data_IF_400444186781
#
_entry.id   IF_400444186781
#
_cell.length_a   1.000
_cell.length_b   1.000
_cell.length_c   1.000
_cell.angle_alpha   90.00
_cell.angle_beta   90.00
_cell.angle_gamma   90.00
#
_symmetry.space_group_name_H-M   'P 1'
#
loop_
_entity.id
_entity.type
_entity.pdbx_description
1 polymer ?
#
# COMPACT_ATOMS: atom_id res chain seq x y z
N UNK A 1 -6.88 -7.80 -51.46
CA UNK A 1 -8.39 -8.78 -52.45
C UNK A 1 -9.32 -9.19 -51.05
N UNK A 2 -8.97 -9.62 -49.93
CA UNK A 2 -9.73 -10.56 -48.98
C UNK A 2 -10.17 -9.10 -48.36
N UNK A 3 -9.00 -8.20 -47.55
CA UNK A 3 -9.64 -6.88 -47.15
C UNK A 3 -10.44 -5.46 -47.38
N UNK A 4 -10.41 -5.58 -48.31
CA UNK A 4 -11.09 -4.62 -49.80
C UNK A 4 -12.10 -4.67 -49.87
N UNK A 5 -12.44 -6.04 -50.24
CA UNK A 5 -13.81 -6.49 -50.51
C UNK A 5 -14.40 -6.29 -49.00
N UNK A 6 -14.05 -6.54 -47.74
CA UNK A 6 -14.66 -6.40 -46.80
C UNK A 6 -15.33 -4.76 -46.18
N UNK A 7 -14.04 -4.32 -46.92
CA UNK A 7 -14.82 -2.49 -46.44
C UNK A 7 -15.64 -1.63 -47.40
N UNK A 8 -15.44 -2.75 -48.40
CA UNK A 8 -16.54 -1.82 -49.63
C UNK A 8 -18.20 -2.49 -48.90
N UNK A 9 -17.85 -4.09 -48.79
CA UNK A 9 -18.93 -4.39 -48.17
C UNK A 9 -19.81 -3.47 -47.34
N UNK A 10 -18.87 -3.19 -45.89
CA UNK A 10 -18.95 -2.26 -45.04
C UNK A 10 -19.80 -1.20 -45.61
N UNK A 11 -19.13 -0.16 -46.16
CA UNK A 11 -19.55 0.89 -46.70
C UNK A 11 -20.89 1.23 -47.48
N UNK A 12 -21.35 0.14 -48.42
CA UNK A 12 -22.55 -0.43 -48.66
C UNK A 12 -23.80 -0.46 -48.09
N UNK A 13 -23.13 -0.86 -46.84
CA UNK A 13 -23.91 -1.31 -45.67
C UNK A 13 -24.87 -0.27 -45.26
N UNK A 14 -23.75 1.27 -44.74
CA UNK A 14 -24.03 2.00 -44.04
C UNK A 14 -24.31 3.00 -44.72
N UNK A 15 -24.22 3.00 -46.41
CA UNK A 15 -24.90 4.12 -46.87
C UNK A 15 -26.29 3.58 -46.79
N UNK A 16 -26.54 2.53 -47.79
CA UNK A 16 -28.00 1.88 -47.56
C UNK A 16 -28.84 2.36 -45.63
N UNK A 17 -28.21 2.30 -44.48
CA UNK A 17 -28.98 2.42 -43.57
C UNK A 17 -28.86 4.20 -43.40
N UNK A 18 -27.72 4.72 -44.13
CA UNK A 18 -28.24 6.32 -43.64
C UNK A 18 -29.52 6.77 -44.97
N UNK A 19 -29.84 6.13 -45.78
CA UNK A 19 -30.69 6.53 -46.60
C UNK A 19 -31.96 5.96 -46.45
N UNK A 20 -32.49 5.18 -45.73
CA UNK A 20 -33.72 4.85 -44.92
C UNK A 20 -33.54 4.98 -43.43
N UNK A 21 -34.09 5.80 -42.77
CA UNK A 21 -34.15 5.62 -41.45
C UNK A 21 -35.13 5.38 -40.89
N UNK A 22 -36.35 4.53 -41.49
CA UNK A 22 -37.74 4.16 -41.14
C UNK A 22 -38.24 3.01 -41.91
N UNK A 23 -37.89 1.75 -41.78
CA UNK A 23 -38.39 0.40 -41.43
C UNK A 23 -37.88 -1.03 -41.11
N UNK A 24 -38.09 -1.00 -39.45
CA UNK A 24 -38.68 -2.70 -39.48
C UNK A 24 -39.20 -2.66 -38.08
N UNK A 25 -40.84 -2.38 -38.29
CA UNK A 25 -41.40 -2.90 -37.00
C UNK A 25 -42.19 -4.00 -37.75
N UNK A 26 -41.50 -5.50 -36.86
CA UNK A 26 -42.92 -6.36 -36.72
C UNK A 26 -43.37 -7.18 -37.99
N UNK A 27 -42.91 -9.11 -38.08
CA UNK A 27 -43.89 -10.57 -37.71
C UNK A 27 -43.18 -10.99 -36.94
N UNK A 28 -44.42 -11.39 -36.22
CA UNK A 28 -44.42 -12.63 -34.81
C UNK A 28 -43.61 -14.05 -34.94
N UNK A 29 -43.02 -14.65 -34.00
CA UNK A 29 -43.36 -16.11 -33.70
C UNK A 29 -43.15 -17.40 -34.50
N UNK A 30 -42.58 -18.44 -34.02
CA UNK A 30 -42.86 -19.26 -32.13
C UNK A 30 -42.10 -19.55 -31.30
N UNK A 31 -41.88 -19.86 -30.49
CA UNK A 31 -41.31 -19.58 -28.98
C UNK A 31 -40.30 -21.28 -28.95
N UNK A 32 -39.11 -20.96 -28.82
CA UNK A 32 -38.19 -22.13 -27.89
C UNK A 32 -37.80 -21.40 -26.86
N UNK A 33 -38.00 -21.96 -25.72
CA UNK A 33 -37.96 -21.66 -24.34
C UNK A 33 -36.31 -21.57 -24.02
N UNK A 34 -35.68 -20.26 -23.69
CA UNK A 34 -34.11 -20.36 -23.43
C UNK A 34 -34.19 -19.12 -22.53
N UNK A 35 -34.32 -19.25 -20.80
CA UNK A 35 -33.94 -18.29 -20.57
C UNK A 35 -32.60 -17.73 -20.22
N UNK A 36 -32.28 -16.50 -21.39
CA UNK A 36 -30.59 -15.98 -21.11
C UNK A 36 -31.20 -14.70 -20.72
N UNK A 37 -30.89 -14.79 -19.23
CA UNK A 37 -30.67 -13.44 -18.60
C UNK A 37 -30.01 -12.63 -19.53
N UNK A 38 -29.81 -11.59 -19.86
CA UNK A 38 -29.08 -10.69 -19.95
C UNK A 38 -28.62 -9.81 -18.94
N UNK A 39 -27.12 -10.05 -19.29
CA UNK A 39 -26.24 -8.64 -18.03
C UNK A 39 -26.86 -7.76 -18.23
N UNK A 40 -27.02 -7.02 -16.96
CA UNK A 40 -27.49 -5.56 -16.80
C UNK A 40 -26.61 -4.83 -17.01
N UNK A 41 -26.39 -3.70 -18.01
CA UNK A 41 -25.51 -2.85 -18.33
C UNK A 41 -24.68 -2.87 -17.66
N UNK A 42 -23.51 -3.33 -17.48
CA UNK A 42 -22.71 -2.46 -16.27
C UNK A 42 -22.35 -0.83 -16.98
N UNK A 43 -22.18 -0.18 -15.64
CA UNK A 43 -22.33 1.07 -16.05
C UNK A 43 -20.71 1.42 -16.65
N UNK A 44 -21.26 2.11 -18.04
CA UNK A 44 -20.23 2.91 -18.90
C UNK A 44 -19.20 4.00 -18.09
N UNK A 45 -19.30 4.14 -16.96
CA UNK A 45 -18.57 5.07 -16.08
C UNK A 45 -17.39 4.14 -15.28
N UNK A 46 -17.86 3.14 -14.58
CA UNK A 46 -16.86 2.04 -13.97
C UNK A 46 -16.03 1.70 -14.73
N UNK A 47 -16.17 1.38 -16.16
CA UNK A 47 -15.58 1.10 -17.37
C UNK A 47 -14.45 2.20 -17.56
N UNK A 48 -14.65 3.36 -17.21
CA UNK A 48 -14.03 4.80 -17.65
C UNK A 48 -13.43 4.69 -16.61
N UNK A 49 -13.46 4.61 -15.14
CA UNK A 49 -12.91 5.12 -13.91
C UNK A 49 -11.39 3.58 -14.10
N UNK A 50 -11.43 2.37 -14.47
CA UNK A 50 -10.95 1.39 -14.44
C UNK A 50 -9.63 1.38 -15.51
N UNK A 51 -10.00 2.48 -16.39
CA UNK A 51 -9.04 2.82 -17.07
C UNK A 51 -8.01 3.87 -16.84
N UNK A 52 -7.94 4.46 -15.67
CA UNK A 52 -7.66 5.38 -14.60
C UNK A 52 -6.41 4.34 -13.95
N UNK A 53 -7.71 3.42 -13.13
CA UNK A 53 -6.39 2.24 -12.43
C UNK A 53 -7.59 1.69 -11.45
N UNK A 54 -6.86 0.85 -10.49
CA UNK A 54 -8.17 0.22 -9.78
C UNK A 54 -7.64 -0.41 -9.02
N UNK A 55 -8.08 -0.27 -7.21
CA UNK A 55 -7.65 -0.50 -6.45
C UNK A 55 -8.01 -2.85 -6.83
N UNK A 56 -7.08 -3.52 -5.51
CA UNK A 56 -7.52 -5.07 -5.42
C UNK A 56 -7.49 -4.99 -4.01
N UNK A 57 -7.77 -5.99 -3.34
CA UNK A 57 -7.55 -6.80 -1.99
C UNK A 57 -6.18 -7.48 -2.07
N UNK A 58 -5.38 -7.09 -1.23
CA UNK A 58 -4.06 -7.91 -1.04
C UNK A 58 -4.48 -9.05 0.22
N UNK A 59 -3.46 -10.17 0.73
CA UNK A 59 -3.26 -11.53 1.46
C UNK A 59 -3.86 -10.98 2.78
N UNK A 60 -3.39 -9.82 3.69
CA UNK A 60 -3.60 -9.27 4.55
C UNK A 60 -5.32 -7.93 4.63
N UNK A 61 -5.67 -8.28 3.70
CA UNK A 61 -7.32 -7.56 3.68
C UNK A 61 -6.67 -5.94 3.34
N UNK A 62 -5.41 -5.76 2.71
CA UNK A 62 -4.72 -4.02 2.58
C UNK A 62 -5.46 -3.69 1.01
N UNK A 63 -5.61 -2.35 0.35
CA UNK A 63 -6.06 -2.16 -0.62
C UNK A 63 -4.45 -1.89 -1.37
N UNK A 64 -4.22 -2.09 -2.57
CA UNK A 64 -3.06 -2.43 -3.58
C UNK A 64 -3.90 -1.52 -4.59
N UNK A 65 -2.77 -0.57 -5.18
CA UNK A 65 -3.32 0.09 -6.66
C UNK A 65 -2.37 -0.56 -7.76
N UNK A 66 -3.32 -0.49 -8.78
CA UNK A 66 -2.89 -0.87 -10.12
C UNK A 66 -3.17 0.55 -11.06
N UNK A 67 -2.59 1.28 -11.90
CA UNK A 67 -2.81 2.38 -12.63
C UNK A 67 -3.21 2.01 -13.91
N UNK A 68 -3.70 3.01 -14.90
CA UNK A 68 -3.38 2.51 -16.26
C UNK A 68 -2.90 1.99 -16.67
N UNK A 69 -1.41 2.37 -16.92
CA UNK A 69 0.07 1.46 -17.50
C UNK A 69 -0.12 0.37 -17.23
N UNK A 70 -0.77 -0.40 -16.22
CA UNK A 70 -0.29 -1.43 -15.39
C UNK A 70 -1.69 -2.52 -16.18
N UNK A 71 -1.22 -3.45 -16.84
CA UNK A 71 -1.46 -4.68 -17.59
C UNK A 71 -3.28 -5.41 -16.42
N UNK A 72 -2.92 -5.07 -15.03
CA UNK A 72 -4.08 -5.30 -13.94
C UNK A 72 -5.22 -4.70 -14.29
N UNK A 73 -5.26 -3.79 -14.81
CA UNK A 73 -6.52 -2.56 -15.13
C UNK A 73 -7.40 -2.80 -16.28
N UNK A 74 -6.62 -3.69 -16.87
CA UNK A 74 -7.60 -4.19 -18.17
C UNK A 74 -7.56 -5.83 -17.91
N UNK A 75 -7.18 -6.44 -17.41
CA UNK A 75 -7.20 -8.25 -17.06
C UNK A 75 -7.19 -8.39 -15.99
N UNK A 76 -8.22 -8.57 -15.50
CA UNK A 76 -8.72 -9.53 -14.47
C UNK A 76 -8.12 -10.45 -14.37
N UNK A 77 -6.67 -11.52 -14.83
CA UNK A 77 -6.63 -12.65 -14.80
C UNK A 77 -6.31 -13.16 -13.41
N UNK A 78 -6.81 -14.06 -13.01
CA UNK A 78 -6.79 -15.12 -11.76
C UNK A 78 -5.26 -15.41 -11.70
N UNK A 79 -4.36 -15.68 -12.88
CA UNK A 79 -3.69 -16.71 -13.02
C UNK A 79 -2.43 -15.22 -12.66
N UNK A 80 -2.15 -14.43 -12.47
CA UNK A 80 -0.96 -13.29 -12.14
C UNK A 80 -1.08 -13.20 -10.84
N UNK A 81 0.21 -14.39 -10.15
CA UNK A 81 0.37 -13.96 -8.76
C UNK A 81 0.99 -12.56 -8.26
N UNK A 82 0.46 -12.67 -7.86
CA UNK A 82 0.93 -11.27 -6.57
C UNK A 82 1.43 -11.59 -5.59
N UNK A 83 2.45 -10.79 -5.86
CA UNK A 83 3.23 -10.98 -3.95
C UNK A 83 3.12 -10.99 -3.27
N UNK A 84 2.93 -11.68 -1.90
CA UNK A 84 1.79 -11.90 -0.63
C UNK A 84 3.20 -10.67 0.24
N UNK A 85 1.78 -9.75 1.07
CA UNK A 85 2.89 -8.89 2.32
C UNK A 85 3.39 -9.93 2.98
N UNK A 86 2.32 -10.57 3.71
CA UNK A 86 2.19 -11.87 4.48
C UNK A 86 3.40 -12.78 4.91
N UNK A 87 4.08 -12.96 3.07
CA UNK A 87 5.04 -13.68 3.32
C UNK A 87 6.43 -13.07 2.92
N UNK A 88 6.17 -12.39 2.47
CA UNK A 88 7.32 -10.99 2.35
C UNK A 88 7.87 -10.38 3.92
N UNK A 89 6.36 -10.14 4.86
CA UNK A 89 6.53 -10.16 6.10
C UNK A 89 7.50 -11.32 6.61
N UNK A 90 7.05 -12.20 6.98
CA UNK A 90 7.49 -13.63 7.32
C UNK A 90 8.69 -13.66 7.20
N UNK A 91 9.30 -13.46 5.78
CA UNK A 91 10.90 -14.01 5.49
C UNK A 91 11.85 -12.70 6.38
N UNK A 92 11.16 -11.53 6.19
CA UNK A 92 11.61 -10.37 7.22
C UNK A 92 12.14 -10.87 7.90
N UNK A 93 10.95 -11.01 8.81
CA UNK A 93 11.12 -11.42 10.52
C UNK A 93 12.20 -12.22 10.57
N UNK A 94 11.90 -13.92 9.72
CA UNK A 94 12.57 -14.79 10.06
C UNK A 94 14.04 -14.17 9.49
N UNK A 95 14.78 -13.83 8.60
CA UNK A 95 16.11 -13.21 8.28
C UNK A 95 16.49 -12.00 9.08
N UNK A 96 15.55 -11.14 10.24
CA UNK A 96 16.23 -10.26 10.98
C UNK A 96 16.27 -10.84 12.60
N UNK A 97 15.74 -12.39 12.75
CA UNK A 97 15.78 -13.23 13.91
C UNK A 97 17.19 -13.71 13.73
N UNK A 98 17.57 -14.20 12.37
CA UNK A 98 19.17 -15.30 12.10
C UNK A 98 19.97 -14.10 12.26
N UNK A 99 19.96 -13.19 12.21
CA UNK A 99 20.89 -11.95 11.94
C UNK A 99 21.70 -11.76 13.13
N UNK A 100 23.16 -12.49 13.25
CA UNK A 100 23.70 -11.96 14.38
C UNK A 100 23.50 -10.48 15.01
N UNK A 101 23.41 -10.43 16.39
CA UNK A 101 22.75 -9.06 17.14
C UNK A 101 21.43 -8.20 17.01
N UNK A 102 20.97 -9.67 16.30
CA UNK A 102 19.45 -9.21 16.90
C UNK A 102 18.93 -8.98 18.42
N UNK A 103 18.39 -8.15 18.48
CA UNK A 103 17.93 -7.83 19.83
C UNK A 103 16.61 -7.70 20.27
N UNK A 104 15.99 -8.59 20.38
CA UNK A 104 14.26 -8.24 21.31
C UNK A 104 14.33 -7.10 22.73
N UNK A 105 13.95 -6.48 22.55
CA UNK A 105 13.69 -6.26 23.41
C UNK A 105 12.88 -5.85 25.00
N UNK A 106 13.27 -5.44 26.29
CA UNK A 106 11.77 -6.13 27.05
C UNK A 106 10.40 -5.37 27.00
N UNK A 107 9.54 -5.31 27.42
CA UNK A 107 8.49 -4.69 27.81
C UNK A 107 8.46 -3.49 28.41
N UNK A 108 8.90 -3.41 29.29
CA UNK A 108 9.37 -2.01 29.94
C UNK A 108 10.07 -0.83 28.93
N UNK A 109 11.24 -1.30 27.90
CA UNK A 109 12.05 -0.71 27.15
C UNK A 109 11.02 -0.21 25.66
N UNK A 110 10.15 -1.50 25.27
CA UNK A 110 9.11 -1.21 24.26
C UNK A 110 8.45 -0.11 24.89
N UNK A 111 7.87 0.15 26.01
CA UNK A 111 6.90 0.89 26.33
C UNK A 111 7.25 2.22 26.54
N UNK A 112 8.83 2.58 27.28
CA UNK A 112 9.47 3.36 27.17
C UNK A 112 9.74 3.86 25.60
N UNK A 113 10.76 3.62 25.28
CA UNK A 113 10.39 3.98 23.56
C UNK A 113 9.19 4.50 22.93
N UNK A 114 7.96 4.09 23.07
CA UNK A 114 7.11 4.17 22.12
C UNK A 114 6.50 5.52 22.93
N UNK A 115 6.69 5.48 24.12
CA UNK A 115 6.24 7.28 24.59
C UNK A 115 7.11 8.14 24.41
N UNK A 116 7.93 8.16 23.98
CA UNK A 116 9.25 8.93 23.51
C UNK A 116 8.70 9.51 21.67
N UNK A 117 8.39 8.33 20.99
CA UNK A 117 7.98 8.63 19.57
C UNK A 117 6.90 9.23 19.80
N UNK A 118 6.15 8.68 20.68
CA UNK A 118 4.57 9.31 20.38
C UNK A 118 4.46 10.97 21.23
N UNK A 119 5.41 11.32 21.92
CA UNK A 119 5.54 12.28 22.71
C UNK A 119 6.68 13.37 21.83
N UNK A 120 7.48 13.26 21.21
CA UNK A 120 9.06 13.78 20.49
C UNK A 120 8.46 13.54 18.98
N UNK A 121 8.20 12.74 18.37
CA UNK A 121 8.77 12.28 17.08
C UNK A 121 6.89 12.64 15.93
N UNK A 122 6.19 11.91 16.66
CA UNK A 122 5.03 11.48 15.40
C UNK A 122 4.13 12.97 15.87
N UNK A 123 4.58 13.91 16.99
CA UNK A 123 3.28 15.26 17.48
C UNK A 123 3.89 16.15 16.56
N UNK A 124 4.97 16.43 15.50
CA UNK A 124 5.33 16.80 14.86
C UNK A 124 5.57 16.97 13.16
N UNK A 125 5.70 15.32 13.44
CA UNK A 125 5.58 14.84 12.17
C UNK A 125 4.84 13.16 11.68
N UNK A 126 2.95 13.07 12.05
CA UNK A 126 1.85 12.83 12.44
C UNK A 126 2.22 11.85 11.15
N UNK A 127 3.55 10.75 10.92
CA UNK A 127 2.68 9.59 10.02
C UNK A 127 1.88 8.21 10.51
N UNK A 128 1.87 7.96 11.59
CA UNK A 128 1.42 6.78 11.79
C UNK A 128 -0.21 7.33 13.10
N UNK A 129 -1.16 6.79 13.01
CA UNK A 129 -2.00 6.80 14.21
C UNK A 129 -2.06 6.28 15.31
N UNK A 130 -1.55 6.61 16.31
CA UNK A 130 -1.17 6.52 17.93
C UNK A 130 -2.20 5.48 18.40
N UNK A 131 -3.70 5.86 18.55
CA UNK A 131 -4.87 4.58 18.61
C UNK A 131 -5.19 3.55 17.82
N UNK A 132 -4.89 3.26 16.29
CA UNK A 132 -4.91 2.25 15.26
C UNK A 132 -4.14 1.04 15.69
N UNK A 133 -2.34 2.16 16.22
CA UNK A 133 -1.02 1.28 16.45
C UNK A 133 -1.23 0.50 17.66
N UNK A 134 -1.27 1.67 18.88
CA UNK A 134 -2.09 1.06 20.31
C UNK A 134 -2.94 -0.36 20.41
N UNK A 135 -3.94 0.21 19.75
CA UNK A 135 -4.85 -1.09 19.99
C UNK A 135 -4.56 -2.35 18.84
N UNK A 136 -4.09 -2.09 17.77
CA UNK A 136 -2.95 -3.36 17.15
C UNK A 136 -2.57 -3.76 18.11
N UNK A 137 -1.11 -3.45 18.96
CA UNK A 137 -0.01 -3.88 19.44
C UNK A 137 -0.73 -4.77 20.57
N UNK A 138 -1.74 -4.08 21.69
CA UNK A 138 -1.98 -4.71 22.98
C UNK A 138 -3.42 -5.43 22.94
N UNK A 139 -4.44 -4.92 22.32
CA UNK A 139 -5.88 -5.56 21.68
C UNK A 139 -5.70 -6.76 21.08
N UNK A 140 -5.82 -5.94 19.57
CA UNK A 140 -6.32 -6.69 18.83
C UNK A 140 -5.03 -7.74 17.58
N UNK A 141 -3.84 -7.60 17.63
CA UNK A 141 -2.73 -7.87 17.87
C UNK A 141 -2.90 -8.72 16.40
N UNK A 142 -3.52 -7.74 15.47
CA UNK A 142 -3.61 -8.54 14.35
C UNK A 142 -2.79 -8.21 13.17
N UNK A 143 -1.68 -7.43 13.50
CA UNK A 143 -0.70 -7.06 12.86
C UNK A 143 -1.34 -6.32 11.53
N UNK A 144 -2.18 -5.66 11.68
CA UNK A 144 -2.67 -4.88 9.99
C UNK A 144 -2.02 -3.21 10.19
N UNK A 145 -2.19 -2.66 11.78
CA UNK A 145 -1.58 -1.48 11.76
C UNK A 145 -0.09 -1.20 12.78
N UNK A 146 0.12 -2.32 13.65
CA UNK A 146 1.51 -2.57 13.83
C UNK A 146 1.88 -3.71 13.19
N UNK A 147 2.64 -3.51 12.51
CA UNK A 147 3.62 -4.54 11.88
C UNK A 147 4.95 -4.64 12.80
N UNK A 148 6.30 -5.75 12.62
CA UNK A 148 7.15 -5.90 13.40
C UNK A 148 8.39 -5.22 12.81
N UNK A 149 8.25 -4.64 11.79
CA UNK A 149 9.13 -3.73 10.69
C UNK A 149 8.88 -2.46 11.44
N UNK A 150 7.56 -1.67 11.31
CA UNK A 150 7.19 -0.93 11.82
C UNK A 150 7.69 -0.25 13.62
N UNK A 151 7.10 -1.51 14.27
CA UNK A 151 7.34 -1.05 15.38
C UNK A 151 9.00 -1.12 15.75
N UNK A 152 9.80 -1.88 14.97
CA UNK A 152 11.49 -1.85 15.01
C UNK A 152 11.86 -0.77 14.19
N UNK A 153 11.30 0.29 13.49
CA UNK A 153 11.80 1.48 12.70
C UNK A 153 11.38 2.71 13.99
N UNK A 154 10.01 2.64 14.73
CA UNK A 154 9.86 3.26 15.60
C UNK A 154 10.82 3.34 16.92
N UNK A 155 10.99 2.38 17.19
CA UNK A 155 12.04 1.95 18.21
C UNK A 155 13.66 2.54 17.66
N UNK A 156 14.39 2.24 16.99
CA UNK A 156 15.27 2.79 15.94
C UNK A 156 14.95 4.51 15.88
N UNK A 157 14.28 5.34 15.80
CA UNK A 157 14.19 6.34 16.13
C UNK A 157 14.26 7.09 17.22
N UNK A 158 13.35 6.41 18.30
CA UNK A 158 12.96 6.72 19.21
C UNK A 158 14.16 6.64 20.03
N UNK A 159 15.37 5.60 20.14
CA UNK A 159 16.07 5.24 20.90
C UNK A 159 17.04 6.79 20.54
N UNK A 160 17.24 7.70 20.24
CA UNK A 160 17.66 9.00 19.79
C UNK A 160 17.55 9.71 20.72
N UNK A 161 15.76 9.50 21.25
CA UNK A 161 15.09 10.33 22.59
C UNK A 161 15.47 10.29 23.37
N UNK A 162 16.23 8.61 24.03
CA UNK A 162 16.57 8.15 25.24
C UNK A 162 17.97 8.19 25.47
N UNK A 163 18.11 8.90 26.95
CA UNK A 163 19.07 8.44 27.59
C UNK A 163 19.65 7.17 28.32
N UNK A 164 19.35 6.29 27.54
CA UNK A 164 19.65 4.92 28.24
C UNK A 164 20.38 4.51 27.35
N UNK A 165 21.68 3.90 28.24
CA UNK A 165 23.15 3.72 27.60
C UNK A 165 22.91 2.11 26.87
N UNK A 166 21.80 1.56 27.34
CA UNK A 166 21.96 0.27 26.43
C UNK A 166 21.42 0.08 25.09
N UNK A 167 20.72 0.88 24.84
CA UNK A 167 20.64 1.60 23.27
C UNK A 167 21.53 2.21 22.48
N UNK A 168 22.65 2.67 22.95
CA UNK A 168 23.97 2.73 21.97
C UNK A 168 24.72 1.71 21.81
N UNK A 169 25.32 1.75 20.35
CA UNK A 169 26.23 0.24 20.53
C UNK A 169 27.69 0.95 20.62
N UNK A 170 27.78 2.12 20.36
CA UNK A 170 29.43 2.96 21.60
C UNK A 170 28.52 3.87 22.40
N UNK A 171 28.88 3.94 23.64
CA UNK A 171 28.88 4.21 25.15
C UNK A 171 29.11 5.76 24.89
N UNK A 172 30.12 6.03 24.19
CA UNK A 172 30.59 7.32 23.61
C UNK A 172 30.16 8.30 23.42
N UNK A 173 29.60 7.37 22.03
CA UNK A 173 28.94 7.65 20.77
C UNK A 173 27.09 7.98 21.14
N UNK A 174 26.65 8.79 20.96
CA UNK A 174 25.00 9.08 20.88
C UNK A 174 24.53 8.68 19.70
N UNK A 175 25.30 9.10 18.75
CA UNK A 175 24.58 9.06 17.22
C UNK A 175 24.48 7.75 17.05
N UNK A 176 24.86 6.30 17.69
CA UNK A 176 25.24 4.86 17.50
C UNK A 176 23.79 4.69 18.70
N UNK A 177 22.81 5.47 19.52
CA UNK A 177 21.97 5.21 19.72
C UNK A 177 20.45 4.65 18.58
N UNK A 178 20.08 3.59 18.45
CA UNK A 178 18.85 2.80 18.05
C UNK A 178 19.44 2.07 16.87
N UNK A 179 20.92 2.18 16.94
CA UNK A 179 21.29 1.32 15.50
C UNK A 179 21.29 -0.48 15.12
N UNK A 180 20.96 -1.01 16.38
CA UNK A 180 20.41 -2.36 16.65
C UNK A 180 19.17 -2.81 15.39
N UNK A 181 18.39 -1.65 16.45
CA UNK A 181 16.76 -1.88 15.60
C UNK A 181 16.94 -1.15 14.22
N UNK A 182 17.33 -0.01 13.84
CA UNK A 182 17.29 0.28 12.47
C UNK A 182 18.29 -0.57 11.72
N UNK A 183 18.81 -1.23 11.95
CA UNK A 183 19.76 -2.85 11.12
C UNK A 183 18.56 -3.85 11.15
N UNK A 184 17.90 -4.10 12.37
CA UNK A 184 16.86 -5.21 11.77
C UNK A 184 15.78 -4.64 10.88
N UNK A 185 15.31 -3.64 11.06
CA UNK A 185 14.25 -3.03 10.58
C UNK A 185 14.73 -3.02 9.21
N UNK A 186 16.22 -2.47 8.57
CA UNK A 186 16.44 -2.63 6.73
C UNK A 186 16.56 -3.91 6.33
N UNK A 187 16.83 -5.13 7.47
CA UNK A 187 16.56 -6.46 7.03
C UNK A 187 15.40 -6.78 6.61
N UNK A 188 14.28 -6.52 7.87
CA UNK A 188 12.91 -6.43 7.39
C UNK A 188 12.54 -5.69 5.92
N UNK A 189 12.93 -4.93 6.01
CA UNK A 189 12.40 -3.84 4.54
C UNK A 189 13.14 -4.52 3.66
N UNK A 190 14.23 -4.95 3.66
CA UNK A 190 14.78 -5.91 2.28
C UNK A 190 13.82 -6.92 1.73
N UNK A 191 12.86 -7.72 2.64
CA UNK A 191 11.94 -8.31 2.35
C UNK A 191 10.68 -7.45 2.12
N UNK A 192 9.73 -6.77 2.97
CA UNK A 192 8.64 -6.11 2.71
C UNK A 192 8.83 -5.32 1.63
N UNK A 193 9.67 -4.73 0.73
CA UNK A 193 9.57 -3.62 -0.41
C UNK A 193 9.15 -4.54 -1.34
N UNK A 194 9.17 -6.04 -1.72
CA UNK A 194 8.86 -6.50 -2.80
C UNK A 194 7.03 -6.62 -2.51
N UNK A 195 6.31 -6.61 -1.40
CA UNK A 195 5.18 -6.09 -1.52
C UNK A 195 4.50 -5.63 -0.38
N UNK A 196 4.96 -4.35 -0.53
CA UNK A 196 4.76 -2.93 0.64
C UNK A 196 3.42 -3.13 0.83
N UNK A 197 3.48 -2.31 2.20
CA UNK A 197 2.06 -2.06 2.52
C UNK A 197 1.96 -0.95 3.37
N UNK A 198 0.71 -0.30 4.04
CA UNK A 198 0.73 1.06 4.50
C UNK A 198 1.68 1.42 5.62
N UNK A 199 1.73 0.02 6.37
CA UNK A 199 2.89 0.01 7.70
C UNK A 199 4.36 0.04 7.04
N UNK A 200 4.58 -0.63 6.00
CA UNK A 200 6.10 -0.57 5.47
C UNK A 200 5.98 0.71 4.79
N UNK A 201 5.64 1.81 4.52
CA UNK A 201 5.77 2.86 3.79
C UNK A 201 5.87 3.71 5.02
N UNK A 202 5.15 3.73 6.07
CA UNK A 202 5.33 4.49 7.23
C UNK A 202 6.78 3.97 7.57
N UNK A 203 6.77 2.90 7.88
CA UNK A 203 8.37 2.11 8.50
C UNK A 203 9.58 2.61 8.26
N UNK A 204 9.46 2.80 6.64
CA UNK A 204 10.84 3.05 5.57
C UNK A 204 10.73 4.93 5.88
N UNK A 205 9.65 5.93 6.09
CA UNK A 205 9.97 7.01 6.41
C UNK A 205 10.13 7.31 7.65
N UNK A 206 9.64 6.59 8.66
CA UNK A 206 10.82 7.00 9.97
C UNK A 206 12.51 6.31 10.05
N UNK A 207 12.36 5.38 9.17
CA UNK A 207 14.15 4.94 8.73
C UNK A 207 14.39 5.85 8.42
N UNK A 208 13.78 6.48 7.51
CA UNK A 208 14.89 7.37 6.34
C UNK A 208 14.94 8.80 7.52
N UNK A 209 13.78 9.04 8.61
CA UNK A 209 14.02 9.72 9.91
C UNK A 209 15.39 9.76 10.23
N UNK A 210 15.47 8.27 11.08
CA UNK A 210 16.49 7.87 11.82
C UNK A 210 17.86 8.45 11.14
N UNK A 211 17.79 7.96 9.60
CA UNK A 211 19.23 8.26 8.99
C UNK A 211 19.46 9.47 9.16
N UNK A 212 18.35 10.46 8.88
CA UNK A 212 18.92 11.81 8.83
C UNK A 212 19.33 12.23 9.87
N UNK A 213 18.62 11.32 10.90
CA UNK A 213 19.00 12.20 12.51
C UNK A 213 20.52 11.90 12.88
N UNK A 214 21.15 11.01 12.31
CA UNK A 214 22.38 10.50 12.51
C UNK A 214 23.55 10.97 11.86
N UNK A 215 23.11 12.40 10.56
CA UNK A 215 23.98 13.04 9.95
C UNK A 215 24.47 11.77 8.61
N UNK A 216 23.68 11.24 8.66
CA UNK A 216 23.45 10.55 7.38
C UNK A 216 22.46 10.80 6.24
N UNK A 217 22.37 12.38 6.00
CA UNK A 217 21.52 13.00 5.20
C UNK A 217 21.33 12.39 3.91
N UNK A 218 22.31 11.73 3.19
CA UNK A 218 21.81 10.74 1.86
C UNK A 218 21.17 9.62 2.63
N UNK A 219 21.75 9.02 2.96
CA UNK A 219 20.86 7.96 3.24
C UNK A 219 19.44 7.94 3.45
N UNK A 220 19.19 8.84 4.52
CA UNK A 220 17.81 9.21 5.24
C UNK A 220 16.97 9.95 3.59
N UNK A 221 17.93 11.04 2.78
CA UNK A 221 17.02 11.50 1.26
C UNK A 221 16.73 9.83 0.67
N UNK A 222 17.25 8.97 0.56
CA UNK A 222 17.05 7.79 -0.28
C UNK A 222 15.76 6.83 0.11
N UNK A 223 15.58 6.63 1.49
CA UNK A 223 14.62 6.23 2.57
C UNK A 223 13.07 6.91 2.27
N UNK A 224 13.42 8.01 2.45
CA UNK A 224 12.14 9.20 1.99
C UNK A 224 11.88 9.37 1.10
N UNK A 225 12.65 8.83 -0.16
CA UNK A 225 11.81 8.86 -1.63
C UNK A 225 11.98 7.54 -2.08
N UNK A 226 12.02 6.32 -1.08
CA UNK A 226 11.49 4.85 -1.41
C UNK A 226 10.32 5.11 -0.17
N UNK A 227 9.69 5.84 0.38
CA UNK A 227 8.50 5.43 1.27
C UNK A 227 7.66 6.58 0.18
N UNK A 228 8.36 7.61 -0.16
CA UNK A 228 7.02 8.63 -1.65
C UNK A 228 6.76 7.86 -2.68
N UNK A 229 7.65 7.12 -2.96
CA UNK A 229 7.39 5.69 -4.29
C UNK A 229 6.81 4.85 -4.20
N UNK A 230 6.54 4.39 -2.86
CA UNK A 230 6.08 2.98 -2.28
C UNK A 230 4.96 3.93 -1.89
N UNK A 231 4.29 4.94 -1.19
CA UNK A 231 3.14 5.65 -1.12
C UNK A 231 1.94 6.01 -2.07
N UNK A 232 2.89 6.38 -3.45
CA UNK A 232 2.66 6.74 -4.55
C UNK A 232 2.06 5.36 -5.30
N UNK A 233 2.70 4.09 -5.29
CA UNK A 233 2.88 2.54 -6.33
C UNK A 233 0.67 2.34 -5.20
N UNK A 234 1.03 2.05 -3.71
CA UNK A 234 -0.21 1.64 -3.57
C UNK A 234 -1.15 2.47 -3.32
N UNK A 235 -1.02 3.68 -4.07
CA UNK A 235 -2.52 5.00 -4.27
C UNK A 235 -2.74 5.09 -2.88
N UNK A 236 -2.02 5.42 -1.92
CA UNK A 236 -2.59 6.35 -0.45
C UNK A 236 -3.09 7.42 -0.53
N UNK A 237 -2.63 8.33 -2.02
CA UNK A 237 -3.70 9.49 -2.31
C UNK A 237 -5.11 9.21 -2.45
N UNK A 238 -5.49 8.07 -3.47
CA UNK A 238 -6.40 7.99 -3.91
C UNK A 238 -7.52 7.90 -3.27
N UNK A 239 -8.63 8.44 -3.55
CA UNK A 239 -9.92 8.12 -2.81
C UNK A 239 -10.68 6.25 -2.55
N UNK A 240 -10.77 6.07 -1.70
CA UNK A 240 -10.63 4.65 -1.48
C UNK A 240 -12.26 4.42 -0.86
N UNK A 241 -13.07 5.82 -0.76
CA UNK A 241 -14.71 5.49 -0.39
C UNK A 241 -15.69 4.72 -0.66
N UNK A 242 -15.40 4.68 -1.86
CA UNK A 242 -16.53 3.87 -2.80
C UNK A 242 -15.56 2.40 -2.06
N UNK A 243 -14.78 1.69 -1.56
CA UNK A 243 -14.34 0.27 -0.79
C UNK A 243 -14.96 0.34 0.50
N UNK A 244 -14.90 1.27 0.78
CA UNK A 244 -15.66 1.20 2.44
C UNK A 244 -17.18 0.91 2.15
N UNK A 245 -17.91 1.62 1.35
CA UNK A 245 -19.35 1.22 1.09
C UNK A 245 -19.51 0.15 0.71
N UNK A 246 -18.36 -0.84 0.22
CA UNK A 246 -18.45 -2.39 -0.60
C UNK A 246 -17.70 -2.77 1.19
N UNK A 247 -17.61 -2.62 1.80
CA UNK A 247 -17.30 -3.45 3.12
C UNK A 247 -16.19 -4.19 2.71
N UNK A 248 -15.02 -3.97 1.89
CA UNK A 248 -13.43 -3.88 1.54
C UNK A 248 -12.96 -3.79 2.20
N UNK A 249 -12.66 -2.40 3.00
CA UNK A 249 -11.73 -1.42 3.74
C UNK A 249 -12.73 -0.95 5.35
N UNK A 250 -12.49 -0.82 5.83
CA UNK A 250 -12.55 -0.07 7.13
C UNK A 250 -12.37 1.19 6.84
N UNK A 251 -13.34 1.99 7.50
CA UNK A 251 -12.83 3.61 7.77
C UNK A 251 -11.45 3.74 7.83
N UNK A 252 -11.18 3.27 9.34
CA UNK A 252 -10.33 3.08 9.78
C UNK A 252 -8.33 2.87 8.71
N UNK A 253 -8.91 2.38 7.86
CA UNK A 253 -8.16 1.94 7.02
C UNK A 253 -7.75 2.87 5.60
N UNK A 254 -8.86 3.85 5.51
CA UNK A 254 -8.80 4.80 4.79
C UNK A 254 -8.33 6.09 5.37
N UNK A 255 -8.33 6.17 7.25
CA UNK A 255 -7.56 6.98 7.64
C UNK A 255 -6.09 7.38 7.68
N UNK A 256 -5.81 5.67 8.07
CA UNK A 256 -4.24 4.84 7.80
C UNK A 256 -3.86 5.78 6.18
N UNK A 257 -4.08 5.40 5.61
CA UNK A 257 -3.71 5.63 3.99
C UNK A 257 -3.24 7.18 3.97
N UNK A 258 -4.66 8.03 4.27
CA UNK A 258 -4.30 9.53 4.15
C UNK A 258 -3.27 9.51 5.29
N UNK A 259 -3.28 9.63 6.33
CA UNK A 259 -2.50 10.33 7.27
C UNK A 259 -0.72 9.92 7.12
N UNK A 260 -0.98 8.52 6.41
CA UNK A 260 0.99 8.28 6.09
C UNK A 260 0.89 8.90 4.68
N UNK A 261 0.29 9.12 3.76
CA UNK A 261 0.65 9.92 2.48
C UNK A 261 0.84 11.25 2.32
N UNK A 262 0.13 11.69 3.98
CA UNK A 262 0.30 13.52 3.76
C UNK A 262 1.26 13.74 4.93
N UNK A 263 1.67 12.89 5.82
CA UNK A 263 2.56 12.62 6.35
C UNK A 263 4.06 12.54 5.44
N UNK A 264 3.90 11.55 5.17
CA UNK A 264 5.29 11.45 3.89
C UNK A 264 5.54 12.75 2.74
N UNK A 265 4.05 13.22 2.42
CA UNK A 265 4.61 14.06 1.58
C UNK A 265 5.08 15.65 1.93
N UNK A 266 4.91 15.53 3.09
CA UNK A 266 5.76 16.39 3.93
C UNK A 266 6.99 16.49 4.53
N UNK A 267 7.33 15.41 4.64
CA UNK A 267 9.04 14.70 4.75
C UNK A 267 9.53 15.19 3.31
N UNK A 268 9.15 14.85 2.18
CA UNK A 268 9.64 14.39 0.93
C UNK A 268 9.70 16.33 -0.03
N UNK A 269 9.15 17.17 1.22
CA UNK A 269 9.27 18.49 0.33
C UNK A 269 10.13 19.47 1.02
#
# INVERSE_FOLDING_TARGET
MALEARVEFLESRLENALANPTNSSTKGRPEESSSTTFPESKNSVDDLTQAFGCFTLGDTGELRFFGASSNFSIIQNPSLKVASSLEARNRGIAAAQQNPGYFEPSEELQDHLLSLFWRWQNSWQYIVSRESFVRDLYVEKSGRYCTPLLLTAIMALSSRYSSRLELRMDLADPNTAGTIFARQAKIMLDCEYEAPTTSTVQATAILGLYWASIDNEGLGFMYIGMASRMAMNLGLHSDCSHYVAKGLVTQEDVEERSIAFWGIYVLDK
#
